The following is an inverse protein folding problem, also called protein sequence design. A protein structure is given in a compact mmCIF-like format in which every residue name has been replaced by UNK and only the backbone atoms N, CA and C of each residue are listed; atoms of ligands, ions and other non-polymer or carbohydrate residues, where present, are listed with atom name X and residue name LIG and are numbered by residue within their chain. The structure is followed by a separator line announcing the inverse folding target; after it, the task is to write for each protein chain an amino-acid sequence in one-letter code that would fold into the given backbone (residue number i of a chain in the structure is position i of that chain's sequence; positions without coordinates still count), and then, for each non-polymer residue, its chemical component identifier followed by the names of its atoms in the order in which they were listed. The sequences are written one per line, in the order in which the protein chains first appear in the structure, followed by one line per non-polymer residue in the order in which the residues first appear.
data_IF_361238909970
#
_entry.id   IF_361238909970
#
_cell.length_a   1.000
_cell.length_b   1.000
_cell.length_c   1.000
_cell.angle_alpha   90.00
_cell.angle_beta   90.00
_cell.angle_gamma   90.00
#
_symmetry.space_group_name_H-M   'P 1'
#
loop_
_entity.id
_entity.type
_entity.pdbx_description
1 polymer ?
#
# COMPACT_ATOMS: atom_id res chain seq x y z
N UNK A 1 11.46 27.86 -30.17
CA UNK A 1 10.70 27.15 -29.05
C UNK A 1 11.80 26.57 -28.36
N UNK A 2 11.75 26.79 -26.71
CA UNK A 2 12.51 26.14 -25.91
C UNK A 2 11.54 25.03 -25.27
N UNK A 3 12.30 23.89 -25.28
CA UNK A 3 11.53 22.80 -24.69
C UNK A 3 12.75 21.45 -23.67
N UNK A 4 12.02 21.08 -23.03
CA UNK A 4 12.94 20.20 -21.83
C UNK A 4 13.66 19.12 -22.88
N UNK A 5 15.02 18.98 -23.05
CA UNK A 5 15.56 17.87 -23.43
C UNK A 5 15.13 16.35 -22.88
N UNK A 6 14.56 16.07 -22.10
CA UNK A 6 14.19 14.83 -21.55
C UNK A 6 14.10 15.30 -19.70
N UNK A 7 13.59 14.30 -19.00
CA UNK A 7 13.12 14.41 -17.46
C UNK A 7 13.93 13.59 -17.18
N UNK A 8 14.82 13.98 -16.07
CA UNK A 8 15.58 13.18 -15.15
C UNK A 8 15.17 12.72 -13.92
N UNK A 9 15.00 11.69 -13.61
CA UNK A 9 14.17 11.32 -12.06
C UNK A 9 15.23 11.72 -10.80
N UNK A 10 14.77 12.39 -9.98
CA UNK A 10 15.51 12.27 -8.46
C UNK A 10 15.26 11.18 -7.48
N UNK A 11 16.20 10.63 -7.03
CA UNK A 11 15.73 9.59 -6.23
C UNK A 11 14.94 10.36 -4.68
N UNK A 12 13.95 9.93 -4.18
CA UNK A 12 13.00 10.81 -3.00
C UNK A 12 13.70 10.43 -1.98
N UNK A 13 15.20 9.69 -1.49
CA UNK A 13 15.74 9.49 -0.86
C UNK A 13 16.20 10.98 -0.27
N UNK A 14 17.18 11.44 -1.33
CA UNK A 14 18.05 12.64 -1.62
C UNK A 14 17.18 13.82 -0.88
N UNK A 15 15.64 13.88 -0.72
CA UNK A 15 14.97 15.10 -0.07
C UNK A 15 14.89 14.86 1.41
N UNK A 16 14.91 16.06 1.93
CA UNK A 16 14.33 15.74 3.41
C UNK A 16 14.05 16.99 3.89
N UNK A 17 12.76 16.93 5.16
CA UNK A 17 12.25 18.33 5.52
C UNK A 17 13.04 19.12 6.55
N UNK A 18 13.69 20.23 6.00
CA UNK A 18 14.31 21.35 6.94
C UNK A 18 13.54 21.60 8.40
N UNK A 19 14.19 21.79 9.12
CA UNK A 19 13.57 21.34 10.68
C UNK A 19 13.24 22.69 11.43
N UNK A 20 13.54 24.21 10.30
CA UNK A 20 13.47 25.28 11.30
C UNK A 20 12.01 25.69 10.34
N UNK A 21 11.75 25.18 9.13
CA UNK A 21 10.55 26.00 8.25
C UNK A 21 9.43 24.80 7.23
N UNK A 22 9.95 23.56 7.68
CA UNK A 22 9.21 22.08 7.55
C UNK A 22 9.29 22.24 5.65
N UNK A 23 10.16 22.85 4.94
CA UNK A 23 10.31 22.92 3.95
C UNK A 23 10.69 21.85 3.19
N UNK A 24 10.31 21.25 2.35
CA UNK A 24 11.03 20.03 1.35
C UNK A 24 12.43 20.72 0.64
N UNK A 25 13.47 20.38 0.96
CA UNK A 25 14.97 20.37 0.35
C UNK A 25 15.58 19.08 -0.07
N UNK A 26 16.13 19.54 -1.39
CA UNK A 26 17.32 18.25 -1.62
C UNK A 26 18.79 18.67 -0.74
N UNK A 27 19.20 17.52 -0.69
CA UNK A 27 20.45 16.75 0.19
C UNK A 27 21.34 16.23 -0.80
N UNK A 28 22.90 16.52 -0.97
CA UNK A 28 23.61 15.73 -1.57
C UNK A 28 24.19 14.57 -1.18
N UNK A 29 23.20 14.30 0.54
CA UNK A 29 23.79 13.19 1.19
C UNK A 29 25.28 13.77 2.47
N UNK A 30 25.80 15.74 1.84
CA UNK A 30 26.46 15.93 3.48
C UNK A 30 25.08 16.73 4.02
N UNK A 31 25.09 15.76 5.39
CA UNK A 31 23.96 15.79 6.51
C UNK A 31 24.63 17.73 7.34
N UNK A 32 23.86 18.56 6.47
CA UNK A 32 24.20 19.82 7.20
C UNK A 32 22.82 19.62 7.51
N UNK A 33 22.20 19.83 8.84
CA UNK A 33 21.44 20.53 9.82
C UNK A 33 21.11 22.15 9.13
N UNK A 34 20.38 22.52 8.32
CA UNK A 34 20.02 23.64 7.76
C UNK A 34 20.35 23.42 6.55
N UNK A 35 21.12 23.07 6.01
CA UNK A 35 22.19 23.14 4.58
C UNK A 35 21.67 22.94 3.16
N UNK A 36 20.31 22.48 2.98
CA UNK A 36 19.69 22.06 2.27
C UNK A 36 18.89 23.21 0.83
N UNK A 37 18.99 22.65 -0.08
CA UNK A 37 18.46 23.77 -1.42
C UNK A 37 16.97 23.62 -1.59
N UNK A 38 16.02 24.73 -1.93
CA UNK A 38 14.79 24.35 -2.34
C UNK A 38 14.46 24.29 -3.90
N UNK A 39 14.33 23.03 -4.27
CA UNK A 39 14.58 23.30 -5.60
C UNK A 39 13.65 24.01 -6.50
N UNK A 40 12.48 24.55 -5.99
CA UNK A 40 11.24 24.89 -6.48
C UNK A 40 11.02 26.32 -6.44
N UNK A 41 11.66 26.99 -5.53
CA UNK A 41 12.10 27.81 -4.74
C UNK A 41 13.35 28.42 -5.69
N UNK A 42 14.31 27.79 -5.61
CA UNK A 42 16.10 28.56 -5.84
C UNK A 42 15.65 28.44 -7.80
N UNK A 43 15.18 27.41 -8.08
CA UNK A 43 15.20 26.86 -9.42
C UNK A 43 13.48 26.91 -10.58
N UNK A 44 12.71 27.87 -10.48
CA UNK A 44 11.85 27.96 -11.30
C UNK A 44 11.67 27.24 -12.30
N UNK A 45 10.82 26.76 -12.26
CA UNK A 45 10.85 26.10 -13.77
C UNK A 45 11.47 25.11 -14.61
N UNK A 46 12.36 24.74 -13.33
CA UNK A 46 13.37 23.53 -13.77
C UNK A 46 13.13 22.18 -13.15
N UNK A 47 12.29 22.02 -12.09
CA UNK A 47 11.97 21.13 -11.68
C UNK A 47 10.45 20.53 -11.56
N UNK A 48 10.23 19.59 -11.49
CA UNK A 48 8.76 18.96 -11.17
C UNK A 48 8.49 18.18 -9.98
N UNK A 49 7.75 18.68 -8.87
CA UNK A 49 7.20 17.97 -7.53
C UNK A 49 5.91 17.90 -7.60
N UNK A 50 5.32 16.22 -7.91
CA UNK A 50 4.12 15.79 -7.67
C UNK A 50 4.60 15.36 -6.13
N UNK A 51 3.09 16.23 -5.07
CA UNK A 51 2.87 15.75 -3.67
C UNK A 51 1.57 15.85 -3.55
N UNK A 52 0.79 14.47 -3.60
CA UNK A 52 -0.77 14.11 -3.18
C UNK A 52 -0.39 14.39 -1.72
N UNK A 53 -1.48 15.37 -1.40
CA UNK A 53 -2.28 15.71 -0.08
C UNK A 53 -3.36 14.37 0.56
N UNK A 54 -2.89 13.14 0.83
CA UNK A 54 -3.20 12.08 1.56
C UNK A 54 -4.11 12.28 2.93
N UNK A 55 -3.75 13.12 4.35
CA UNK A 55 -4.24 12.82 5.31
C UNK A 55 -4.61 14.74 5.59
N UNK A 56 -3.83 15.70 5.17
CA UNK A 56 -3.95 16.84 5.55
C UNK A 56 -3.22 17.36 6.39
N UNK A 57 -2.36 16.14 6.51
CA UNK A 57 -1.46 16.64 8.31
C UNK A 57 -0.21 17.55 7.80
N UNK A 58 0.39 17.87 8.55
CA UNK A 58 2.03 18.26 8.11
C UNK A 58 2.73 17.91 6.94
N UNK A 59 3.40 18.89 5.70
CA UNK A 59 3.93 18.36 4.89
C UNK A 59 4.70 16.64 5.08
N UNK A 60 5.36 16.55 5.91
CA UNK A 60 6.48 15.84 6.46
C UNK A 60 6.06 14.15 6.88
N UNK A 61 4.44 14.65 7.45
CA UNK A 61 3.60 13.19 7.50
C UNK A 61 2.64 13.02 7.17
N UNK A 62 2.96 13.86 6.11
CA UNK A 62 1.88 13.43 4.59
C UNK A 62 2.51 11.94 4.23
N UNK A 63 1.18 11.25 3.34
CA UNK A 63 1.56 9.14 2.89
C UNK A 63 1.42 8.78 3.47
N UNK A 64 0.51 7.46 2.94
CA UNK A 64 0.02 6.46 3.84
C UNK A 64 1.26 5.50 4.54
N UNK A 65 2.78 5.69 4.49
CA UNK A 65 3.61 5.05 4.95
C UNK A 65 2.94 4.62 6.88
N UNK A 66 2.83 6.35 7.35
CA UNK A 66 2.82 6.13 8.58
C UNK A 66 1.16 5.38 8.98
N UNK A 67 0.43 5.40 8.38
CA UNK A 67 -1.17 5.14 8.91
C UNK A 67 -0.59 3.45 8.52
N UNK A 68 -0.05 2.83 7.27
CA UNK A 68 0.27 1.50 7.22
C UNK A 68 1.44 0.98 7.98
N UNK A 69 2.39 1.54 8.57
CA UNK A 69 3.42 1.02 9.42
C UNK A 69 3.07 0.10 10.64
N UNK A 70 2.00 0.17 11.42
CA UNK A 70 1.52 -0.25 12.83
C UNK A 70 1.01 -1.82 11.93
N UNK A 71 -0.06 -1.32 11.07
CA UNK A 71 -0.79 -2.78 10.61
C UNK A 71 0.05 -3.74 10.14
N UNK A 72 1.05 -3.56 9.07
CA UNK A 72 1.57 -3.89 8.42
C UNK A 72 2.71 -4.32 9.48
N UNK A 73 3.13 -3.90 10.61
CA UNK A 73 4.07 -4.27 11.56
C UNK A 73 3.04 -6.16 12.45
N UNK A 74 2.28 -5.33 12.98
CA UNK A 74 1.10 -6.40 13.47
C UNK A 74 0.85 -7.76 12.90
N UNK A 75 0.43 -7.33 11.52
CA UNK A 75 0.54 -8.37 10.96
C UNK A 75 1.60 -9.49 10.55
N UNK A 76 2.84 -8.98 10.23
CA UNK A 76 4.41 -9.64 9.91
C UNK A 76 4.82 -10.23 11.66
N UNK A 77 4.38 -9.48 12.52
CA UNK A 77 4.45 -10.68 13.90
C UNK A 77 3.26 -11.66 14.11
N UNK A 78 2.07 -11.18 13.22
CA UNK A 78 0.68 -12.13 13.74
C UNK A 78 1.06 -13.67 13.16
N UNK A 79 1.78 -13.22 11.52
CA UNK A 79 2.00 -13.96 10.40
C UNK A 79 3.26 -14.88 11.36
N UNK A 80 3.60 -14.66 11.79
CA UNK A 80 5.56 -14.59 12.31
C UNK A 80 5.31 -16.00 13.76
N UNK A 81 4.20 -15.41 14.45
CA UNK A 81 3.65 -16.12 15.97
C UNK A 81 2.73 -17.28 15.12
N UNK A 82 2.03 -17.28 14.41
CA UNK A 82 1.53 -18.32 13.77
C UNK A 82 2.22 -19.24 13.17
N UNK A 83 3.02 -19.02 12.25
CA UNK A 83 4.72 -19.99 12.09
C UNK A 83 5.16 -20.73 13.09
N UNK A 84 5.35 -19.81 14.26
CA UNK A 84 5.71 -20.55 15.29
C UNK A 84 5.17 -21.29 16.08
N UNK A 85 3.73 -20.94 15.97
CA UNK A 85 2.62 -21.81 17.14
C UNK A 85 2.68 -23.34 16.07
N UNK A 86 2.53 -23.31 14.86
CA UNK A 86 2.39 -24.66 14.34
C UNK A 86 3.51 -25.26 14.51
N UNK A 87 4.86 -24.79 14.19
CA UNK A 87 6.60 -25.12 15.13
C UNK A 87 6.19 -26.07 16.07
N UNK A 88 5.80 -25.20 16.89
CA UNK A 88 5.41 -25.96 18.76
C UNK A 88 3.87 -27.21 18.12
N UNK A 89 3.31 -26.93 17.66
CA UNK A 89 2.09 -27.48 17.93
C UNK A 89 2.36 -29.71 17.26
N UNK A 90 3.42 -29.57 15.69
CA UNK A 90 3.61 -30.40 15.50
C UNK A 90 5.30 -31.10 15.91
N UNK A 91 5.73 -30.49 17.32
CA UNK A 91 6.79 -30.86 18.08
C UNK A 91 6.32 -31.28 19.48
N UNK A 92 6.30 -32.60 19.86
CA UNK A 92 6.36 -32.52 21.56
C UNK A 92 7.16 -31.44 22.41
N UNK A 93 6.53 -31.55 23.50
CA UNK A 93 7.70 -30.89 24.44
C UNK A 93 7.90 -31.90 25.46
N UNK A 94 9.86 -31.55 24.92
CA UNK A 94 10.55 -32.23 26.09
C UNK A 94 11.23 -31.60 27.32
N UNK A 95 10.23 -32.53 28.33
CA UNK A 95 10.91 -31.88 29.47
C UNK A 95 11.79 -32.97 30.08
N UNK A 96 12.54 -32.05 30.90
CA UNK A 96 13.47 -33.28 31.35
C UNK A 96 13.26 -32.68 33.07
N UNK A 97 12.96 -33.42 34.10
CA UNK A 97 13.10 -33.14 35.85
C UNK A 97 14.32 -34.02 36.13
N UNK A 98 14.58 -32.81 36.98
CA UNK A 98 15.54 -33.33 37.89
C UNK A 98 15.73 -33.09 39.38
N UNK A 99 15.94 -33.78 40.10
CA UNK A 99 16.21 -33.60 41.62
C UNK A 99 16.69 -32.12 42.06
N UNK A 100 16.21 -32.12 42.99
CA UNK A 100 16.70 -30.74 44.15
C UNK A 100 18.34 -30.96 44.50
N UNK A 101 18.66 -29.64 43.90
CA UNK A 101 20.32 -30.40 44.59
C UNK A 101 21.56 -30.49 43.45
N UNK A 102 20.89 -30.94 42.30
CA UNK A 102 22.09 -31.35 41.42
C UNK A 102 22.70 -30.22 41.05
N UNK A 103 24.35 -30.64 40.78
CA UNK A 103 25.26 -29.66 40.28
C UNK A 103 25.06 -29.79 39.08
N UNK A 104 25.79 -28.37 39.07
CA UNK A 104 25.23 -27.90 37.59
C UNK A 104 25.82 -27.96 36.25
N UNK A 105 26.89 -29.10 35.94
CA UNK A 105 27.68 -29.79 34.97
C UNK A 105 26.39 -30.94 34.47
N UNK A 106 25.85 -31.78 35.38
CA UNK A 106 24.57 -32.62 35.65
C UNK A 106 23.37 -32.19 34.67
N UNK A 107 22.81 -30.80 35.31
CA UNK A 107 21.93 -29.91 34.47
C UNK A 107 22.54 -29.42 32.91
N UNK A 108 23.90 -29.13 32.72
CA UNK A 108 24.13 -28.70 31.22
C UNK A 108 24.09 -30.32 30.46
N UNK A 109 24.70 -31.27 31.11
CA UNK A 109 24.75 -32.96 30.14
C UNK A 109 23.03 -32.74 30.04
N UNK A 110 21.99 -32.44 31.04
CA UNK A 110 20.60 -33.02 30.36
C UNK A 110 19.92 -31.98 29.21
N UNK A 111 20.54 -30.78 29.32
CA UNK A 111 19.94 -29.84 28.26
C UNK A 111 20.53 -30.36 27.11
N UNK A 112 21.76 -31.01 27.09
CA UNK A 112 22.56 -31.12 25.74
C UNK A 112 21.54 -32.50 25.09
N UNK A 113 21.34 -33.41 26.07
CA UNK A 113 20.47 -34.60 25.73
C UNK A 113 19.57 -34.34 25.02
N UNK A 114 18.71 -33.17 25.35
CA UNK A 114 17.22 -32.89 24.93
C UNK A 114 17.20 -32.33 23.91
N UNK A 115 18.33 -31.59 23.60
CA UNK A 115 18.82 -30.47 22.29
C UNK A 115 18.99 -31.89 21.23
N UNK A 116 19.91 -32.84 21.61
CA UNK A 116 20.25 -34.47 20.88
C UNK A 116 19.21 -34.80 20.44
N UNK A 117 17.93 -34.67 21.35
CA UNK A 117 16.66 -35.45 21.08
C UNK A 117 15.52 -35.19 20.20
N UNK A 118 16.08 -33.14 19.74
CA UNK A 118 15.59 -32.45 18.90
C UNK A 118 15.96 -32.87 17.57
N UNK A 119 17.31 -33.08 17.48
CA UNK A 119 17.67 -33.19 16.22
C UNK A 119 17.42 -34.54 15.64
N UNK A 120 18.43 -35.53 16.49
CA UNK A 120 18.42 -36.83 15.78
C UNK A 120 17.27 -37.87 17.12
N UNK A 121 16.29 -37.56 17.11
CA UNK A 121 15.40 -38.14 17.60
C UNK A 121 15.57 -39.99 18.85
N UNK A 122 16.92 -39.63 19.15
CA UNK A 122 17.64 -40.50 19.64
C UNK A 122 18.49 -40.44 20.79
N UNK A 123 17.95 -40.30 22.10
CA UNK A 123 19.09 -39.77 23.58
C UNK A 123 18.94 -41.21 24.49
N UNK A 124 19.96 -41.28 24.75
CA UNK A 124 20.36 -42.31 25.93
C UNK A 124 20.96 -41.49 27.37
N UNK A 125 19.73 -41.98 28.74
CA UNK A 125 20.02 -41.46 29.70
C UNK A 125 20.28 -42.62 31.07
N UNK A 126 20.87 -41.96 32.08
CA UNK A 126 20.28 -42.90 32.99
C UNK A 126 19.28 -42.94 33.91
N UNK A 127 19.29 -44.21 35.08
CA UNK A 127 17.64 -44.62 35.34
C UNK A 127 17.07 -43.47 36.04
N UNK A 128 17.84 -42.46 36.56
CA UNK A 128 17.58 -41.38 37.11
C UNK A 128 16.89 -40.44 36.65
N UNK A 129 17.08 -39.93 35.57
CA UNK A 129 17.05 -38.99 34.65
C UNK A 129 15.43 -39.22 34.12
N UNK A 130 14.49 -38.52 34.17
CA UNK A 130 13.20 -38.66 33.53
C UNK A 130 12.94 -37.87 32.36
N UNK A 131 12.52 -38.35 31.07
CA UNK A 131 12.24 -37.41 30.35
C UNK A 131 11.17 -37.97 29.93
N UNK A 132 9.94 -36.64 29.90
CA UNK A 132 8.73 -36.75 29.36
C UNK A 132 9.14 -35.79 27.87
N UNK A 133 8.27 -36.34 26.82
CA UNK A 133 7.64 -36.45 25.73
C UNK A 133 6.02 -35.98 26.18
N UNK A 134 6.06 -34.61 25.69
CA UNK A 134 4.06 -34.04 26.21
C UNK A 134 4.33 -33.61 24.91
N UNK A 135 3.12 -34.00 24.56
CA UNK A 135 2.54 -33.62 23.40
C UNK A 135 1.72 -32.18 23.61
N UNK A 136 1.91 -30.96 23.15
CA UNK A 136 0.75 -30.09 23.20
C UNK A 136 -0.86 -30.51 23.48
N UNK A 137 -0.98 -30.69 24.66
CA UNK A 137 -2.57 -31.46 24.83
C UNK A 137 -3.59 -31.13 23.68
N UNK A 138 -4.15 -31.57 23.23
CA UNK A 138 -5.67 -31.54 22.81
C UNK A 138 -6.61 -31.01 23.70
N UNK A 139 -6.40 -30.67 24.98
CA UNK A 139 -7.06 -30.62 26.18
C UNK A 139 -7.44 -28.75 26.27
N UNK A 140 -8.95 -29.20 25.26
CA UNK A 140 -9.63 -28.15 24.97
C UNK A 140 -10.32 -28.45 23.48
N UNK A 141 -11.12 -29.30 23.75
CA UNK A 141 -11.95 -29.51 22.72
C UNK A 141 -13.11 -28.56 22.74
N UNK A 142 -12.83 -27.13 22.40
CA UNK A 142 -13.70 -25.93 22.50
C UNK A 142 -13.70 -24.46 21.55
N UNK A 143 -13.57 -24.77 20.45
CA UNK A 143 -13.61 -23.29 19.61
C UNK A 143 -12.34 -22.37 19.43
N UNK A 144 -11.24 -22.86 18.94
CA UNK A 144 -10.26 -22.25 18.64
C UNK A 144 -9.69 -22.12 17.07
N UNK A 145 -10.85 -22.13 16.20
CA UNK A 145 -11.28 -21.92 14.81
C UNK A 145 -9.95 -20.59 14.22
N UNK A 146 -9.31 -21.03 14.11
CA UNK A 146 -8.74 -19.56 13.54
C UNK A 146 -8.24 -18.12 13.68
N UNK A 147 -7.95 -18.15 15.18
CA UNK A 147 -7.92 -16.45 15.46
C UNK A 147 -6.93 -15.99 14.73
N UNK A 148 -5.31 -16.53 14.59
CA UNK A 148 -4.50 -15.87 14.04
C UNK A 148 -5.05 -15.74 12.40
N UNK A 149 -5.30 -16.79 12.05
CA UNK A 149 -5.65 -16.08 10.64
C UNK A 149 -6.94 -15.17 10.23
N UNK A 150 -7.96 -14.67 11.17
CA UNK A 150 -8.59 -13.85 11.11
C UNK A 150 -8.35 -12.66 11.75
N UNK A 151 -7.46 -12.65 12.85
CA UNK A 151 -6.70 -11.76 12.45
C UNK A 151 -5.47 -10.71 11.47
N UNK A 152 -4.47 -11.79 11.09
CA UNK A 152 -4.09 -11.71 9.37
C UNK A 152 -5.15 -11.13 8.56
N UNK A 153 -6.15 -11.83 8.28
CA UNK A 153 -7.00 -11.39 7.46
C UNK A 153 -7.71 -9.74 7.82
N UNK A 154 -8.26 -9.68 8.96
CA UNK A 154 -8.84 -8.30 9.36
C UNK A 154 -7.43 -6.96 9.12
N UNK A 155 -6.18 -7.28 9.52
CA UNK A 155 -5.77 -6.35 8.95
C UNK A 155 -5.06 -6.02 7.83
N UNK A 156 -5.05 -7.07 6.91
CA UNK A 156 -5.12 -7.38 5.49
C UNK A 156 -6.46 -6.10 5.13
N UNK A 157 -7.50 -6.41 5.67
CA UNK A 157 -8.82 -5.95 4.83
C UNK A 157 -8.45 -4.40 5.51
N UNK A 158 -8.18 -4.07 7.03
CA UNK A 158 -7.41 -2.69 7.09
C UNK A 158 -6.57 -1.76 6.09
N UNK A 159 -5.46 -2.58 5.68
CA UNK A 159 -4.55 -2.29 4.80
C UNK A 159 -5.38 -1.86 3.36
N UNK A 160 -6.26 -2.80 2.59
CA UNK A 160 -6.89 -2.42 1.66
C UNK A 160 -8.08 -1.17 1.69
N UNK A 161 -8.61 -1.09 2.46
CA UNK A 161 -9.34 -0.28 3.09
C UNK A 161 -8.66 1.18 2.91
N UNK A 162 -7.31 1.58 3.61
CA UNK A 162 -7.05 2.54 3.27
C UNK A 162 -6.16 3.17 2.50
N UNK A 163 -6.08 2.08 1.50
CA UNK A 163 -5.12 2.47 -0.01
C UNK A 163 -6.38 2.09 -1.13
N UNK A 164 -6.75 1.41 -1.27
CA UNK A 164 -8.37 1.48 -2.04
C UNK A 164 -9.50 1.99 -1.72
N UNK A 165 -9.49 2.26 -0.71
CA UNK A 165 -10.53 2.54 0.36
C UNK A 165 -12.18 1.79 0.30
N UNK A 166 -11.82 0.69 0.27
CA UNK A 166 -12.88 -0.77 0.05
C UNK A 166 -11.90 -1.94 0.23
N UNK A 167 -12.35 -3.06 0.90
CA UNK A 167 -12.02 -4.60 0.76
C UNK A 167 -12.61 -5.19 -0.28
N UNK A 168 -13.71 -5.14 -1.16
CA UNK A 168 -14.80 -6.69 -1.06
C UNK A 168 -13.86 -6.72 -2.82
N UNK A 169 -13.60 -5.85 -3.40
CA UNK A 169 -12.81 -6.20 -4.57
C UNK A 169 -11.42 -6.94 -4.86
N UNK A 170 -10.94 -7.26 -3.59
CA UNK A 170 -9.71 -7.85 -3.27
C UNK A 170 -9.98 -8.66 -2.44
N UNK A 171 -10.98 -9.14 -2.00
CA UNK A 171 -11.50 -10.50 -0.96
C UNK A 171 -12.72 -10.39 -1.23
N UNK A 172 -12.27 -11.94 -2.49
CA UNK A 172 -14.17 -12.33 -2.49
C UNK A 172 -14.75 -13.31 -1.57
N UNK A 173 -15.21 -12.19 -0.58
CA UNK A 173 -15.87 -13.40 0.45
C UNK A 173 -17.29 -14.14 0.20
N UNK A 174 -17.42 -15.13 0.44
CA UNK A 174 -18.65 -15.99 -0.09
C UNK A 174 -19.89 -15.91 0.18
N UNK A 175 -20.26 -14.29 0.28
CA UNK A 175 -21.48 -13.85 0.31
C UNK A 175 -21.36 -12.20 -0.90
N UNK A 176 -20.31 -11.92 -1.44
CA UNK A 176 -20.06 -10.60 -2.59
C UNK A 176 -21.58 -10.84 -2.97
N UNK A 177 -22.56 -9.97 -3.30
CA UNK A 177 -23.34 -9.54 -4.00
C UNK A 177 -22.57 -9.04 -5.02
N UNK A 178 -23.13 -9.04 -6.78
CA UNK A 178 -22.19 -8.38 -7.70
C UNK A 178 -22.43 -6.69 -7.80
N UNK A 179 -23.67 -6.53 -7.12
CA UNK A 179 -24.22 -5.14 -7.04
C UNK A 179 -22.83 -4.38 -5.77
N UNK A 180 -22.38 -4.88 -4.74
CA UNK A 180 -21.59 -4.22 -4.30
C UNK A 180 -19.95 -4.21 -4.73
N UNK A 181 -19.79 -5.70 -5.42
CA UNK A 181 -18.50 -5.21 -6.14
C UNK A 181 -18.59 -4.14 -7.12
N UNK A 182 -20.33 -3.64 -7.66
CA UNK A 182 -20.01 -2.09 -8.38
C UNK A 182 -20.30 -0.86 -7.90
N UNK A 183 -20.58 -1.27 -6.75
CA UNK A 183 -20.41 0.18 -5.77
C UNK A 183 -18.77 0.44 -4.96
N UNK A 184 -17.82 -0.76 -4.56
CA UNK A 184 -16.59 -0.71 -4.54
C UNK A 184 -15.51 -0.51 -5.68
N UNK A 185 -16.25 -0.59 -6.94
CA UNK A 185 -14.79 -0.14 -8.09
C UNK A 185 -15.80 1.08 -8.10
N UNK A 186 -16.48 1.76 -7.66
CA UNK A 186 -16.83 3.30 -7.81
C UNK A 186 -16.20 3.98 -7.08
N UNK A 187 -15.89 3.32 -6.12
CA UNK A 187 -14.69 3.86 -4.54
C UNK A 187 -13.27 4.06 -5.34
N UNK A 188 -12.87 2.75 -6.35
CA UNK A 188 -11.71 3.19 -6.47
C UNK A 188 -11.51 4.02 -7.35
N UNK A 189 -12.49 3.84 -8.48
CA UNK A 189 -12.66 4.59 -9.55
C UNK A 189 -12.10 6.58 -9.25
N UNK A 190 -13.25 6.72 -7.66
CA UNK A 190 -13.11 7.85 -7.72
C UNK A 190 -11.90 8.35 -6.67
N UNK A 191 -10.97 7.14 -6.13
CA UNK A 191 -9.79 7.48 -6.25
C UNK A 191 -8.79 7.81 -6.89
N UNK A 192 -8.80 7.24 -8.20
CA UNK A 192 -7.72 7.15 -9.68
C UNK A 192 -8.01 8.61 -10.15
N UNK A 193 -9.58 9.16 -10.16
CA UNK A 193 -9.97 10.27 -11.08
C UNK A 193 -9.26 11.48 -9.93
N UNK A 194 -9.47 11.31 -9.12
CA UNK A 194 -8.53 12.26 -8.03
C UNK A 194 -7.36 12.60 -8.23
N UNK A 195 -6.39 11.30 -7.92
CA UNK A 195 -4.98 11.37 -8.61
C UNK A 195 -4.62 11.13 -9.80
N UNK A 196 -5.69 11.06 -10.72
CA UNK A 196 -5.75 11.64 -12.03
C UNK A 196 -5.31 13.39 -11.99
N UNK A 197 -6.70 14.01 -11.62
CA UNK A 197 -6.34 15.26 -11.14
C UNK A 197 -5.25 15.95 -10.84
N UNK A 198 -4.85 15.16 -9.73
CA UNK A 198 -3.88 15.88 -8.77
C UNK A 198 -2.58 15.93 -9.79
N UNK A 199 -2.31 14.82 -10.44
CA UNK A 199 -0.69 14.78 -11.64
C UNK A 199 -1.43 15.80 -12.49
N UNK A 200 -2.37 16.11 -12.98
CA UNK A 200 -2.57 16.87 -14.27
C UNK A 200 -2.54 18.19 -13.68
N UNK A 201 -2.77 18.71 -12.16
CA UNK A 201 -2.69 19.80 -12.03
C UNK A 201 -0.63 20.53 -11.25
N UNK A 202 -0.40 19.11 -11.63
CA UNK A 202 1.41 19.18 -11.06
C UNK A 202 2.09 19.61 -12.13
N UNK A 203 1.59 18.17 -13.81
CA UNK A 203 2.27 18.54 -14.85
C UNK A 203 1.84 20.35 -15.65
N UNK A 204 0.22 20.65 -15.13
CA UNK A 204 0.14 22.09 -15.61
C UNK A 204 1.16 22.98 -14.99
N UNK A 205 1.47 22.97 -13.54
CA UNK A 205 2.22 23.88 -12.48
C UNK A 205 3.28 24.25 -12.98
N UNK A 206 4.13 22.71 -13.07
CA UNK A 206 5.67 22.72 -13.03
C UNK A 206 6.25 22.97 -14.71
N UNK A 207 5.07 22.14 -15.62
CA UNK A 207 5.94 21.58 -16.59
C UNK A 207 5.39 22.83 -17.57
N UNK A 208 3.77 22.89 -17.88
CA UNK A 208 3.44 23.41 -18.88
C UNK A 208 3.10 25.30 -18.71
N UNK A 209 2.97 25.62 -17.59
CA UNK A 209 2.84 27.06 -17.09
C UNK A 209 4.70 27.64 -17.22
N UNK A 210 5.69 26.94 -16.83
CA UNK A 210 6.74 27.60 -17.17
C UNK A 210 7.23 27.41 -18.71
N UNK A 211 6.79 26.72 -19.47
CA UNK A 211 7.23 26.36 -20.87
C UNK A 211 6.01 27.36 -22.10
N UNK A 212 5.15 27.71 -21.45
CA UNK A 212 4.34 28.47 -21.90
C UNK A 212 4.75 30.08 -21.67
N UNK A 213 5.10 30.75 -20.17
CA UNK A 213 5.73 31.46 -20.03
C UNK A 213 7.15 31.84 -20.92
N UNK A 214 7.59 30.83 -20.86
CA UNK A 214 8.97 31.27 -21.89
C UNK A 214 8.77 31.17 -23.16
N UNK A 215 7.87 30.86 -23.53
CA UNK A 215 7.64 30.71 -25.52
C UNK A 215 6.99 31.63 -25.98
N UNK A 216 5.29 32.15 -25.12
CA UNK A 216 4.80 32.87 -25.32
C UNK A 216 4.34 34.03 -24.35
N UNK A 217 4.90 33.93 -23.32
CA UNK A 217 5.12 35.15 -22.55
C UNK A 217 3.85 35.34 -21.27
N UNK A 218 2.77 35.95 -20.93
CA UNK A 218 1.96 35.51 -20.22
C UNK A 218 0.28 35.78 -21.27
N UNK A 219 0.24 34.50 -21.29
CA UNK A 219 -0.88 33.82 -22.34
C UNK A 219 -2.06 32.60 -21.39
N UNK A 220 -3.09 32.69 -21.43
CA UNK A 220 -3.70 31.97 -20.83
C UNK A 220 -3.21 30.28 -21.08
N UNK A 221 -2.72 29.46 -19.43
CA UNK A 221 -2.26 28.72 -19.84
C UNK A 221 -3.53 27.20 -20.33
N UNK A 222 -2.80 26.05 -21.05
CA UNK A 222 -3.49 25.15 -21.69
C UNK A 222 -3.73 24.42 -20.37
N UNK A 223 -5.05 23.55 -20.01
CA UNK A 223 -5.87 22.41 -18.91
C UNK A 223 -4.88 21.29 -19.97
N UNK A 224 -4.89 20.74 -18.59
CA UNK A 224 -4.38 18.88 -19.32
C UNK A 224 -5.43 18.27 -18.31
N UNK A 225 -6.09 17.51 -18.80
CA UNK A 225 -6.86 16.13 -18.49
C UNK A 225 -6.46 15.37 -19.02
N UNK A 226 -6.65 14.07 -17.84
CA UNK A 226 -6.92 12.54 -17.99
C UNK A 226 -8.16 11.78 -18.57
N UNK A 227 -8.44 11.00 -19.54
CA UNK A 227 -9.50 10.57 -19.76
C UNK A 227 -9.30 9.13 -18.84
N UNK A 228 -10.17 9.83 -17.54
CA UNK A 228 -10.69 8.63 -16.93
C UNK A 228 -11.91 7.74 -16.93
N UNK A 229 -12.29 8.79 -18.28
CA UNK A 229 -14.37 7.70 -18.00
C UNK A 229 -14.18 6.46 -18.28
N UNK A 230 -15.04 5.60 -18.55
CA UNK A 230 -15.23 4.17 -18.44
C UNK A 230 -15.66 4.09 -19.92
N UNK A 231 -15.26 2.94 -20.58
CA UNK A 231 -15.39 3.05 -21.83
C UNK A 231 -17.61 2.38 -22.19
N UNK A 232 -17.13 3.86 -23.12
CA UNK A 232 -18.85 3.17 -22.67
C UNK A 232 -19.43 2.46 -24.15
N UNK A 233 -20.61 1.93 -23.58
CA UNK A 233 -20.87 0.88 -24.37
C UNK A 233 -21.89 1.51 -25.60
N UNK A 234 -20.64 1.26 -27.04
CA UNK A 234 -21.41 2.57 -27.91
C UNK A 234 -22.74 2.05 -28.75
N UNK A 235 -22.94 0.59 -28.06
CA UNK A 235 -24.54 0.08 -28.70
C UNK A 235 -25.82 0.82 -27.60
N UNK A 236 -25.30 0.80 -26.27
CA UNK A 236 -26.54 1.47 -25.57
C UNK A 236 -26.43 2.99 -25.74
N UNK A 237 -25.16 3.17 -25.65
CA UNK A 237 -25.16 5.02 -26.09
C UNK A 237 -25.83 5.07 -27.07
N UNK A 238 -25.68 4.83 -28.31
CA UNK A 238 -26.29 5.28 -29.94
C UNK A 238 -27.97 5.00 -29.89
N UNK A 239 -28.16 3.94 -28.96
CA UNK A 239 -29.49 3.56 -28.28
C UNK A 239 -30.25 5.08 -28.01
N UNK A 240 -29.64 5.07 -26.71
CA UNK A 240 -30.32 6.41 -25.87
C UNK A 240 -30.02 7.93 -26.87
N UNK A 241 -29.13 8.24 -27.56
CA UNK A 241 -28.74 9.11 -28.37
C UNK A 241 -29.54 9.25 -29.17
N UNK A 242 -30.67 7.97 -29.82
CA UNK A 242 -31.42 7.88 -31.29
C UNK A 242 -33.22 8.28 -29.81
N UNK A 243 -33.08 7.49 -28.81
CA UNK A 243 -34.25 7.92 -28.56
C UNK A 243 -34.53 9.08 -27.60
N UNK A 244 -33.34 9.96 -27.22
CA UNK A 244 -33.07 10.72 -26.69
C UNK A 244 -33.53 12.62 -28.23
N UNK A 245 -33.36 11.93 -29.51
CA UNK A 245 -33.15 12.57 -30.39
C UNK A 245 -34.85 12.63 -30.86
N UNK A 246 -35.25 11.45 -30.64
CA UNK A 246 -36.88 10.92 -30.92
C UNK A 246 -38.10 11.47 -29.91
N UNK A 247 -37.50 11.92 -28.71
CA UNK A 247 -37.75 12.39 -27.72
C UNK A 247 -37.82 13.86 -27.61
N UNK A 248 -36.85 14.26 -28.51
CA UNK A 248 -36.79 15.97 -28.77
C UNK A 248 -35.83 16.59 -28.43
N UNK A 249 -34.98 15.85 -27.98
CA UNK A 249 -33.67 16.56 -27.20
C UNK A 249 -32.98 17.27 -28.74
N UNK A 250 -32.21 18.27 -28.35
CA UNK A 250 -31.23 18.87 -29.37
C UNK A 250 -29.90 18.44 -28.64
N UNK A 251 -29.35 16.94 -29.19
CA UNK A 251 -28.20 16.52 -28.86
C UNK A 251 -26.60 17.26 -29.94
N UNK A 252 -25.83 18.24 -29.36
CA UNK A 252 -24.91 18.40 -30.43
C UNK A 252 -24.12 17.49 -30.90
N UNK A 253 -23.63 17.52 -32.31
CA UNK A 253 -22.81 16.21 -32.77
C UNK A 253 -21.31 16.24 -32.02
N UNK A 254 -20.47 17.27 -31.83
CA UNK A 254 -19.30 16.97 -31.26
C UNK A 254 -19.58 16.59 -30.07
N UNK A 255 -20.53 16.29 -29.05
CA UNK A 255 -20.79 15.97 -27.81
C UNK A 255 -20.83 14.31 -27.93
N UNK A 256 -21.65 14.01 -28.96
CA UNK A 256 -21.75 12.61 -29.20
C UNK A 256 -20.09 11.92 -29.75
N UNK A 257 -19.45 12.88 -30.39
CA UNK A 257 -18.09 12.26 -31.00
C UNK A 257 -17.48 12.53 -29.57
N UNK A 258 -17.28 13.09 -28.78
CA UNK A 258 -16.24 13.52 -27.15
C UNK A 258 -16.47 12.51 -26.30
N UNK A 259 -17.97 11.75 -26.39
CA UNK A 259 -18.44 10.55 -25.47
C UNK A 259 -18.50 9.00 -26.37
N UNK A 260 -18.61 9.35 -27.47
CA UNK A 260 -18.05 7.58 -27.97
C UNK A 260 -16.45 7.81 -28.93
N UNK A 261 -15.52 8.57 -28.86
CA UNK A 261 -14.39 8.98 -29.17
C UNK A 261 -14.12 8.14 -30.62
N UNK A 262 -15.62 8.31 -31.17
CA UNK A 262 -15.42 8.60 -32.55
C UNK A 262 -14.64 9.74 -33.12
N UNK A 263 -13.87 10.24 -34.57
CA UNK A 263 -13.60 11.50 -34.62
C UNK A 263 -14.52 11.89 -35.51
N UNK A 264 -14.17 13.30 -35.23
CA UNK A 264 -15.16 13.96 -36.31
C UNK A 264 -14.75 13.96 -37.59
N UNK A 265 -15.62 14.27 -38.74
CA UNK A 265 -14.76 14.17 -39.91
C UNK A 265 -14.06 15.47 -40.44
N UNK A 266 -13.00 15.05 -40.98
CA UNK A 266 -12.28 16.15 -41.35
C UNK A 266 -12.99 16.75 -42.43
#
# INVERSE_FOLDING_TARGET
WLLPEGFNLIDQRRFQFRANDGRLVFSDGQVSYGGGVDLMADFPGQYMQHRPRINGDIPSREGLSHLLVWVALFRNWSEADWLKLGEMTWKPWRIGKYAKGVGSKAKADLMFTLERLTNNGIATHGPEVEIDLVWPGQEGKGAAGSTHKELCDWLGAEMSKAILGQTLTTEQGERGARSLGEVHDRVRKDIRDQDAKAVAATIRRDLIRPLVLLNYGDVPIPKVAFQTEDAVDLLEFMKAVKTGKDAGMDIPVWWVHDVSGIPEPI
#
